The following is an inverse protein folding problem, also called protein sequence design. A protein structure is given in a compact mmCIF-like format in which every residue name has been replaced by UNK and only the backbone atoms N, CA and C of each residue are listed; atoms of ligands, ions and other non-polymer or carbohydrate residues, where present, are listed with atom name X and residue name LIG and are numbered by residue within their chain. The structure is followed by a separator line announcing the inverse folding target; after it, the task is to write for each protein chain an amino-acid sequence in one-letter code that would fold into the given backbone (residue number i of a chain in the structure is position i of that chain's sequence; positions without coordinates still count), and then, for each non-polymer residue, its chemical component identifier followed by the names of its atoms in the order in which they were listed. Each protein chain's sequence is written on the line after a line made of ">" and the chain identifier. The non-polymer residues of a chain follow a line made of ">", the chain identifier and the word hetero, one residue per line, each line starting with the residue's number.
data_IF_251237302278
#
_entry.id   IF_251237302278
#
_cell.length_a   1.000
_cell.length_b   1.000
_cell.length_c   1.000
_cell.angle_alpha   90.00
_cell.angle_beta   90.00
_cell.angle_gamma   90.00
#
_symmetry.space_group_name_H-M   'P 1'
#
loop_
_entity.id
_entity.type
_entity.pdbx_description
1 polymer ?
#
# COMPACT_ATOMS: atom_id res chain seq x y z
N UNK A 1 -14.97 -7.38 18.35
CA UNK A 1 -13.73 -7.99 18.77
C UNK A 1 -12.80 -8.11 17.71
N UNK A 2 -11.31 -7.45 17.54
CA UNK A 2 -10.78 -6.98 18.50
C UNK A 2 -9.52 -5.74 17.72
N UNK A 3 -10.28 -4.62 17.56
CA UNK A 3 -9.14 -4.15 17.01
C UNK A 3 -8.37 -3.49 17.22
N UNK A 4 -7.79 -3.71 18.81
CA UNK A 4 -7.04 -3.23 20.05
C UNK A 4 -5.66 -4.01 19.63
N UNK A 5 -5.22 -5.38 19.34
CA UNK A 5 -4.17 -5.60 18.52
C UNK A 5 -3.00 -5.14 17.67
N UNK A 6 -3.91 -4.52 16.66
CA UNK A 6 -2.99 -3.49 15.42
C UNK A 6 -2.75 -2.69 15.62
N UNK A 7 -3.34 -1.88 16.51
CA UNK A 7 -2.83 -0.51 16.99
C UNK A 7 -1.64 -0.62 18.35
N UNK A 8 -1.31 -1.85 18.93
CA UNK A 8 -0.05 -1.95 19.38
C UNK A 8 1.11 -2.28 18.48
N UNK A 9 1.31 -2.75 17.02
CA UNK A 9 1.75 -3.55 16.08
C UNK A 9 2.44 -2.25 15.48
N UNK A 10 1.73 -1.18 14.84
CA UNK A 10 1.46 -0.29 14.47
C UNK A 10 2.94 1.07 14.76
N UNK A 11 3.66 1.89 14.27
CA UNK A 11 4.41 2.91 15.11
C UNK A 11 3.31 3.96 14.77
N UNK A 12 3.29 4.78 15.40
CA UNK A 12 2.44 5.79 15.47
C UNK A 12 2.87 7.17 14.51
N UNK A 13 4.32 7.08 14.21
CA UNK A 13 4.75 8.27 13.93
C UNK A 13 5.69 7.83 12.19
N UNK A 14 4.61 7.21 11.58
CA UNK A 14 5.22 6.40 10.47
C UNK A 14 4.73 7.18 9.48
N UNK A 15 5.75 7.86 8.46
CA UNK A 15 5.70 8.09 7.32
C UNK A 15 5.49 7.72 5.85
N UNK A 16 5.06 8.48 4.76
CA UNK A 16 5.16 7.88 3.75
C UNK A 16 6.30 7.16 3.32
N UNK A 17 7.35 7.15 3.55
CA UNK A 17 8.82 6.66 3.19
C UNK A 17 8.72 4.97 3.47
N UNK A 18 7.91 4.77 5.05
CA UNK A 18 7.85 3.71 5.55
C UNK A 18 6.37 2.99 4.93
N UNK A 19 5.55 3.85 4.72
CA UNK A 19 4.31 3.34 4.55
C UNK A 19 4.68 2.64 2.71
N UNK A 20 5.13 3.20 1.70
CA UNK A 20 5.80 3.02 0.87
C UNK A 20 6.71 1.60 0.89
N UNK A 21 7.24 1.92 1.77
CA UNK A 21 8.29 0.55 2.25
C UNK A 21 7.56 -0.65 2.77
N UNK A 22 6.40 -0.96 3.10
CA UNK A 22 5.66 -1.56 3.33
C UNK A 22 5.15 -2.34 2.04
N UNK A 23 4.40 -1.35 0.92
CA UNK A 23 4.17 -1.96 0.14
C UNK A 23 5.35 -2.64 -0.81
N UNK A 24 6.45 -2.01 -0.90
CA UNK A 24 7.76 -2.60 -1.48
C UNK A 24 8.04 -4.04 -1.14
N UNK A 25 7.98 -4.11 -0.24
CA UNK A 25 8.35 -5.51 0.69
C UNK A 25 7.33 -6.64 0.59
N UNK A 26 5.95 -6.09 0.46
CA UNK A 26 4.59 -7.06 0.47
C UNK A 26 4.42 -7.32 -0.83
N UNK A 27 4.92 -6.59 -1.84
CA UNK A 27 5.03 -6.89 -3.69
C UNK A 27 6.26 -7.79 -3.95
N UNK A 28 7.35 -7.41 -3.20
CA UNK A 28 8.64 -8.34 -3.28
C UNK A 28 8.46 -9.69 -3.24
N UNK A 29 7.87 -10.09 -1.73
CA UNK A 29 7.65 -11.54 -1.09
C UNK A 29 7.17 -12.47 -2.41
N UNK A 30 6.10 -12.48 -3.10
CA UNK A 30 5.64 -13.23 -4.12
C UNK A 30 6.56 -13.36 -5.58
N UNK A 31 7.43 -12.50 -5.58
CA UNK A 31 7.92 -12.80 -7.13
C UNK A 31 9.18 -13.30 -7.17
N UNK A 32 9.11 -13.70 -6.11
CA UNK A 32 10.87 -15.19 -6.20
C UNK A 32 12.45 -14.52 -7.07
N UNK A 33 11.63 -13.53 -7.72
CA UNK A 33 12.61 -12.90 -7.78
C UNK A 33 13.74 -12.02 -6.87
N UNK A 34 14.78 -12.11 -7.10
CA UNK A 34 15.79 -10.97 -5.88
C UNK A 34 16.08 -9.71 -6.81
N UNK A 35 14.54 -8.83 -7.20
CA UNK A 35 14.67 -7.84 -7.71
C UNK A 35 14.71 -6.73 -7.35
N UNK A 36 16.07 -6.20 -7.09
CA UNK A 36 16.11 -4.81 -7.02
C UNK A 36 14.88 -3.98 -5.86
N UNK A 37 14.18 -4.17 -4.49
CA UNK A 37 13.38 -3.63 -3.85
C UNK A 37 14.03 -2.28 -3.54
N UNK A 38 15.06 -1.85 -3.76
CA UNK A 38 15.62 -0.31 -3.64
C UNK A 38 15.32 0.70 -4.73
N UNK A 39 15.77 -0.24 -6.20
CA UNK A 39 14.97 1.23 -7.18
C UNK A 39 13.52 1.08 -6.79
N UNK A 40 12.79 0.03 -6.38
CA UNK A 40 11.38 0.46 -6.71
C UNK A 40 11.58 1.17 -5.89
N UNK A 41 11.55 1.42 -4.43
CA UNK A 41 11.22 1.72 -3.26
C UNK A 41 11.79 3.39 -3.44
N UNK A 42 12.69 3.66 -4.70
CA UNK A 42 13.20 5.04 -5.00
C UNK A 42 12.02 5.70 -6.21
N UNK A 43 11.64 4.88 -7.14
CA UNK A 43 10.46 5.69 -7.83
C UNK A 43 9.20 5.60 -7.12
N UNK A 44 9.01 5.20 -5.67
CA UNK A 44 7.88 5.03 -5.13
C UNK A 44 8.11 6.64 -4.08
N UNK A 45 9.06 6.69 -3.58
CA UNK A 45 9.54 8.00 -3.22
C UNK A 45 11.09 9.03 -4.08
N UNK A 46 10.65 9.34 -4.41
CA UNK A 46 11.57 10.23 -5.45
C UNK A 46 12.17 11.76 -4.40
N UNK A 47 11.23 12.37 -4.06
CA UNK A 47 11.41 13.32 -3.30
C UNK A 47 12.40 13.07 -1.78
N UNK A 48 12.54 11.89 -1.15
CA UNK A 48 12.99 11.47 -0.27
C UNK A 48 14.89 10.77 -0.20
N UNK A 49 15.86 11.45 0.17
CA UNK A 49 17.11 11.00 -0.10
C UNK A 49 17.37 9.49 0.67
N UNK A 50 18.64 9.18 -0.09
CA UNK A 50 18.96 7.73 -0.13
C UNK A 50 18.71 7.38 1.37
N UNK A 51 19.83 7.95 2.70
CA UNK A 51 19.60 7.30 3.81
C UNK A 51 18.30 7.34 4.40
N UNK A 52 17.21 8.32 4.08
CA UNK A 52 16.08 8.29 4.84
C UNK A 52 15.35 6.61 4.34
N UNK A 53 15.21 6.64 3.07
CA UNK A 53 14.44 5.43 2.15
C UNK A 53 15.47 4.33 3.26
N UNK A 54 16.78 4.09 2.90
CA UNK A 54 17.08 3.00 3.75
C UNK A 54 16.81 2.72 5.31
N UNK A 55 16.74 3.96 6.01
CA UNK A 55 16.33 3.60 7.85
C UNK A 55 14.65 3.10 7.37
N UNK A 56 13.97 3.67 6.74
CA UNK A 56 12.55 3.81 6.37
C UNK A 56 12.25 1.99 6.21
N UNK A 57 13.27 1.59 5.29
CA UNK A 57 13.25 0.43 4.61
C UNK A 57 13.47 -0.82 5.85
N UNK A 58 14.63 -0.48 6.22
CA UNK A 58 14.97 -1.31 7.46
C UNK A 58 14.64 -1.22 8.71
N UNK A 59 13.72 -0.08 9.00
CA UNK A 59 12.08 -0.15 10.09
C UNK A 59 11.58 -0.89 9.95
N UNK A 60 10.95 -1.19 8.44
CA UNK A 60 10.35 -1.91 7.90
C UNK A 60 10.48 -3.47 8.63
N UNK A 61 11.14 -3.74 7.74
CA UNK A 61 11.79 -4.93 7.70
C UNK A 61 12.18 -5.90 9.25
N UNK A 62 12.40 -5.27 10.04
CA UNK A 62 12.57 -6.02 11.29
C UNK A 62 10.94 -5.94 11.42
N UNK A 63 10.01 -5.47 11.25
CA UNK A 63 8.72 -6.12 11.39
C UNK A 63 8.59 -7.04 10.56
N UNK A 64 8.45 -7.12 9.19
CA UNK A 64 8.35 -8.05 8.54
C UNK A 64 8.90 -9.60 9.11
N UNK A 65 10.04 -9.56 8.93
CA UNK A 65 10.74 -10.76 9.93
C UNK A 65 10.33 -11.12 10.84
N UNK A 66 9.27 -10.33 11.52
CA UNK A 66 8.61 -10.38 13.23
C UNK A 66 7.54 -11.52 12.44
N UNK A 67 6.81 -11.61 11.77
CA UNK A 67 5.24 -12.17 10.84
C UNK A 67 4.62 -11.12 10.65
N UNK A 68 5.39 -9.70 10.94
CA UNK A 68 3.64 -8.72 10.87
C UNK A 68 3.58 -8.45 9.30
N UNK A 69 3.91 -8.79 8.39
CA UNK A 69 4.15 -7.93 6.81
C UNK A 69 2.54 -8.25 6.72
N UNK A 70 1.95 -8.83 6.56
CA UNK A 70 0.43 -9.07 6.15
C UNK A 70 -0.41 -7.70 6.80
N UNK A 71 -0.13 -7.84 8.09
CA UNK A 71 -0.98 -6.71 9.14
C UNK A 71 -1.18 -5.45 8.70
N UNK A 72 0.78 -5.12 8.60
CA UNK A 72 1.05 -3.91 8.35
C UNK A 72 0.92 -3.46 6.40
N UNK A 73 0.98 -4.24 5.92
CA UNK A 73 0.47 -3.96 4.23
C UNK A 73 -1.58 -3.92 4.42
N UNK A 74 -2.10 -4.54 5.57
CA UNK A 74 -3.39 -4.29 5.96
C UNK A 74 -3.54 -2.83 5.56
N UNK A 75 -2.87 -2.42 6.93
CA UNK A 75 -3.02 -1.43 7.96
C UNK A 75 -2.65 -0.43 6.43
N UNK A 76 -1.53 0.12 5.65
CA UNK A 76 -1.04 0.77 4.71
C UNK A 76 -2.52 1.18 4.00
N UNK A 77 -3.01 -0.26 3.64
CA UNK A 77 -3.69 -0.34 2.21
C UNK A 77 -5.33 0.38 3.06
N UNK A 78 -5.76 0.01 4.23
CA UNK A 78 -7.22 0.40 4.57
C UNK A 78 -6.87 1.45 5.84
N UNK A 79 -6.10 2.25 5.87
CA UNK A 79 -6.07 3.05 6.92
C UNK A 79 -5.25 4.48 6.55
N UNK A 80 -3.63 4.29 5.86
CA UNK A 80 -3.05 5.37 5.59
C UNK A 80 -3.07 5.92 3.84
N UNK A 81 -3.82 4.85 3.26
CA UNK A 81 -3.69 5.01 1.82
C UNK A 81 -4.79 5.82 1.03
N UNK A 82 -6.11 5.51 2.03
CA UNK A 82 -7.56 7.12 2.04
C UNK A 82 -6.52 8.44 2.35
N UNK A 83 -5.94 8.65 2.81
CA UNK A 83 -5.42 9.93 3.35
C UNK A 83 -4.33 10.20 2.75
N UNK A 84 -3.62 9.79 1.75
CA UNK A 84 -2.72 10.02 0.23
C UNK A 84 -3.48 11.15 -0.30
N UNK A 85 -2.82 12.02 -0.73
CA UNK A 85 -3.40 12.71 -1.86
C UNK A 85 -3.91 12.35 -2.97
N UNK A 86 -4.70 12.63 -4.14
CA UNK A 86 -5.46 12.09 -5.02
C UNK A 86 -3.49 11.74 -6.26
N UNK A 87 -2.86 12.46 -5.97
CA UNK A 87 -1.32 12.58 -7.11
C UNK A 87 -0.88 11.38 -6.56
N UNK A 88 -0.28 11.29 -4.78
CA UNK A 88 0.12 10.20 -4.56
C UNK A 88 -0.21 8.45 -4.84
N UNK A 89 -1.74 8.77 -4.47
CA UNK A 89 -2.05 7.31 -4.88
C UNK A 89 -2.33 6.78 -6.39
N UNK A 90 -2.30 7.94 -7.00
CA UNK A 90 -2.04 7.43 -8.83
C UNK A 90 -0.71 7.45 -8.92
N UNK A 91 0.25 8.10 -8.27
CA UNK A 91 2.31 8.30 -8.42
C UNK A 91 2.12 6.48 -8.01
N UNK A 92 1.83 5.70 -6.70
CA UNK A 92 1.92 4.24 -6.14
C UNK A 92 1.39 3.54 -6.84
N UNK A 93 0.39 3.74 -7.70
CA UNK A 93 -0.48 2.99 -8.16
C UNK A 93 0.06 2.52 -9.69
N UNK A 94 0.57 3.53 -10.23
CA UNK A 94 1.70 3.63 -11.06
C UNK A 94 2.65 2.56 -11.06
N UNK A 95 3.57 3.08 -10.39
CA UNK A 95 4.71 2.30 -9.82
C UNK A 95 4.58 1.09 -9.41
N UNK A 96 3.71 0.64 -8.81
CA UNK A 96 3.22 -0.70 -8.40
C UNK A 96 2.85 -1.51 -9.93
N UNK A 97 2.05 -1.07 -10.57
CA UNK A 97 1.65 -1.58 -11.72
C UNK A 97 2.51 -2.19 -12.65
N UNK A 98 3.93 -0.98 -13.00
CA UNK A 98 4.96 -1.04 -13.73
C UNK A 98 6.10 -2.12 -13.03
N UNK A 99 6.22 -2.06 -12.09
CA UNK A 99 7.02 -3.21 -11.17
C UNK A 99 6.13 -4.82 -11.31
N UNK A 100 4.18 -5.14 -11.28
CA UNK A 100 4.21 -6.45 -11.33
C UNK A 100 4.43 -6.53 -13.03
N UNK A 101 4.14 -5.54 -14.25
CA UNK A 101 4.58 -5.56 -15.74
C UNK A 101 5.82 -6.56 -15.49
N UNK A 102 7.16 -5.64 -14.97
CA UNK A 102 8.37 -5.94 -14.84
C UNK A 102 8.90 -7.62 -13.97
N UNK A 103 7.89 -7.88 -13.85
CA UNK A 103 7.64 -9.30 -12.46
C UNK A 103 6.62 -10.50 -13.90
N UNK A 104 6.02 -9.96 -14.83
CA UNK A 104 5.85 -10.51 -15.96
C UNK A 104 4.28 -10.58 -15.71
N UNK A 105 3.43 -10.02 -14.88
CA UNK A 105 2.04 -9.69 -15.08
C UNK A 105 1.42 -8.97 -16.45
N UNK A 106 0.59 -9.69 -17.18
CA UNK A 106 -0.28 -8.83 -17.81
C UNK A 106 -0.27 -7.55 -17.82
N UNK A 107 -0.56 -6.21 -18.20
CA UNK A 107 -0.71 -4.83 -17.96
C UNK A 107 -2.42 -4.66 -17.72
N UNK A 108 -3.06 -4.95 -18.90
CA UNK A 108 -4.19 -4.52 -19.38
C UNK A 108 -5.00 -5.36 -18.31
N UNK A 109 -4.67 -6.48 -17.70
CA UNK A 109 -5.06 -7.06 -16.73
C UNK A 109 -5.33 -6.56 -15.05
N UNK A 110 -4.22 -6.10 -15.18
CA UNK A 110 -4.33 -5.11 -13.57
C UNK A 110 -4.89 -3.69 -14.07
N UNK A 111 -4.61 -3.70 -14.69
CA UNK A 111 -5.39 -2.04 -15.35
C UNK A 111 -7.20 -2.29 -15.16
N UNK A 112 -7.73 -3.58 -15.60
CA UNK A 112 -8.74 -4.12 -15.42
C UNK A 112 -9.45 -4.52 -14.54
N UNK A 113 -8.48 -4.96 -13.80
CA UNK A 113 -8.54 -5.38 -11.71
C UNK A 113 -8.78 -4.09 -10.96
N UNK A 114 -8.27 -2.84 -11.66
CA UNK A 114 -7.90 -1.80 -10.76
C UNK A 114 -9.35 -1.29 -10.80
N UNK A 115 -9.97 -0.83 -12.20
CA UNK A 115 -10.93 0.02 -12.63
C UNK A 115 -11.96 -0.54 -12.08
N UNK A 116 -12.61 -2.06 -11.96
CA UNK A 116 -13.41 -2.78 -11.17
C UNK A 116 -13.44 -2.68 -9.71
N UNK A 117 -12.12 -2.80 -9.06
CA UNK A 117 -11.92 -2.35 -7.75
C UNK A 117 -12.75 -0.73 -7.43
N UNK A 118 -12.15 0.45 -8.64
CA UNK A 118 -12.47 1.66 -7.85
C UNK A 118 -14.31 1.49 -8.37
N UNK A 119 -14.31 1.05 -9.52
CA UNK A 119 -16.47 0.89 -9.58
C UNK A 119 -16.82 0.10 -8.31
N UNK A 120 -16.63 -1.00 -7.91
CA UNK A 120 -17.27 -1.71 -6.42
C UNK A 120 -16.87 -0.21 -5.31
N UNK A 121 -15.85 0.11 -5.37
CA UNK A 121 -15.96 1.27 -3.95
C UNK A 121 -16.54 2.54 -4.04
N UNK A 122 -16.52 3.22 -5.51
CA UNK A 122 -17.98 4.26 -5.28
C UNK A 122 -19.16 3.17 -4.97
N UNK A 123 -19.61 2.73 -5.49
CA UNK A 123 -21.05 1.64 -5.23
C UNK A 123 -21.16 1.50 -4.02
N UNK A 124 -20.19 0.79 -3.28
CA UNK A 124 -20.01 1.07 -1.71
C UNK A 124 -19.90 2.13 -1.09
N UNK A 125 -19.80 3.22 -1.24
CA UNK A 125 -20.01 4.78 -0.78
C UNK A 125 -21.49 5.26 -1.24
N UNK A 126 -22.03 5.27 -2.65
CA UNK A 126 -23.36 5.53 -2.76
C UNK A 126 -23.95 4.56 -2.20
N UNK A 127 -24.21 3.29 -2.10
CA UNK A 127 -24.94 2.37 -1.16
C UNK A 127 -24.90 2.65 0.06
N UNK A 128 -24.23 3.40 1.11
CA UNK A 128 -23.82 3.77 2.16
C UNK A 128 -24.71 4.87 2.10
N UNK A 129 -25.05 5.92 1.03
CA UNK A 129 -25.79 7.04 1.41
C UNK A 129 -27.11 7.03 0.90
N UNK A 130 -27.60 5.97 0.52
CA UNK A 130 -28.84 5.47 0.38
C UNK A 130 -29.70 4.24 1.16
N UNK A 131 -29.44 4.63 2.77
CA UNK A 131 -30.64 3.83 3.49
C UNK A 131 -29.93 4.87 4.88
N UNK A 132 -29.19 5.72 5.23
CA UNK A 132 -29.17 6.39 6.30
C UNK A 132 -29.70 6.82 6.90
N UNK A 133 -31.22 7.45 6.62
CA UNK A 133 -32.23 8.27 7.26
C UNK A 133 -33.51 7.57 7.68
N UNK A 134 -33.15 7.75 9.21
CA UNK A 134 -34.59 7.21 9.35
C UNK A 134 -35.37 8.09 9.18
N UNK A 135 -36.46 6.81 8.96
CA UNK A 135 -37.98 7.75 8.66
C UNK A 135 -38.12 8.67 10.19
N UNK A 136 -38.75 9.33 9.57
CA UNK A 136 -39.41 11.05 10.57
C UNK A 136 -40.30 10.40 11.68
#
# INVERSE_FOLDING_TARGET
>A
MKSSVFKQVVPVDWEFPEEAAVLCLSFAGPSGQGADHTGWLEQLTPDVSPPRRRMALEAVQRFFKKGYGAALTRWVLEDRAPRWSWRRRQHVLQVLTDWAVACGAPPEQLRVLFHLEQLGQRRRREAGRYGDRPPR
#
